data_IF_695547271685
#
_entry.id   IF_695547271685
#
_cell.length_a   1.000
_cell.length_b   1.000
_cell.length_c   1.000
_cell.angle_alpha   90.00
_cell.angle_beta   90.00
_cell.angle_gamma   90.00
#
_symmetry.space_group_name_H-M   'P 1'
#
loop_
_entity.id
_entity.type
_entity.pdbx_description
1 polymer ?
#
# COMPACT_ATOMS: atom_id res chain seq x y z
N UNK A 1 15.44 -8.96 -13.42
CA UNK A 1 16.21 -9.82 -11.94
C UNK A 1 15.20 -9.88 -10.88
N UNK A 2 14.97 -10.60 -9.99
CA UNK A 2 14.36 -11.18 -9.07
C UNK A 2 15.03 -11.23 -7.81
N UNK A 3 14.77 -10.78 -6.06
CA UNK A 3 15.20 -11.30 -5.45
C UNK A 3 14.33 -12.79 -4.87
N UNK A 4 15.06 -13.27 -4.62
CA UNK A 4 14.03 -14.67 -3.96
C UNK A 4 13.67 -13.99 -2.67
N UNK A 5 12.48 -14.48 -2.43
CA UNK A 5 12.03 -14.38 -0.64
C UNK A 5 13.36 -15.48 -0.10
N UNK A 6 13.62 -15.10 1.49
CA UNK A 6 14.16 -15.84 1.92
C UNK A 6 13.25 -16.87 2.78
N UNK A 7 13.18 -17.79 3.15
CA UNK A 7 12.49 -19.07 3.82
C UNK A 7 13.13 -18.54 5.22
N UNK A 8 12.19 -18.29 6.24
CA UNK A 8 12.68 -18.34 7.87
C UNK A 8 12.54 -19.78 8.31
N UNK A 9 13.84 -20.48 8.84
CA UNK A 9 13.76 -21.59 9.81
C UNK A 9 12.64 -22.24 10.39
N UNK A 10 12.71 -23.57 9.77
CA UNK A 10 11.55 -24.08 10.75
C UNK A 10 12.24 -25.25 12.00
N UNK A 11 11.22 -24.28 13.11
CA UNK A 11 11.19 -24.87 14.30
C UNK A 11 11.38 -26.87 13.97
N UNK A 12 12.60 -26.65 15.12
CA UNK A 12 12.72 -28.36 14.96
C UNK A 12 11.78 -28.99 16.03
N UNK A 13 11.01 -29.94 15.42
CA UNK A 13 10.09 -30.78 16.03
C UNK A 13 10.85 -31.62 17.33
N UNK A 14 11.01 -31.32 18.67
CA UNK A 14 11.34 -32.30 19.67
C UNK A 14 10.25 -33.24 19.81
N UNK A 15 10.09 -34.68 19.60
CA UNK A 15 9.48 -35.70 20.08
C UNK A 15 9.52 -36.14 22.14
N UNK A 16 8.69 -36.25 22.13
CA UNK A 16 8.83 -37.20 23.79
C UNK A 16 7.60 -37.72 24.28
N UNK A 17 7.81 -38.87 24.70
CA UNK A 17 6.53 -39.48 24.58
C UNK A 17 5.43 -39.85 25.67
N UNK A 18 4.56 -40.70 25.30
CA UNK A 18 3.97 -42.09 26.46
C UNK A 18 2.44 -40.87 27.49
N UNK A 19 1.39 -41.12 27.09
CA UNK A 19 1.07 -42.30 27.92
C UNK A 19 -0.41 -42.84 27.74
N UNK A 20 -0.76 -44.15 27.56
CA UNK A 20 -1.66 -44.99 27.65
C UNK A 20 -2.97 -44.96 28.62
N UNK A 21 -3.91 -44.57 28.36
CA UNK A 21 -5.28 -45.17 28.84
C UNK A 21 -6.54 -45.75 28.31
N UNK A 22 -6.36 -47.07 28.54
CA UNK A 22 -7.79 -47.36 27.85
C UNK A 22 -9.07 -47.49 29.26
N UNK A 23 -10.34 -47.27 28.75
CA UNK A 23 -10.95 -48.14 29.09
C UNK A 23 -12.55 -48.09 28.73
N UNK A 24 -13.11 -49.39 28.83
CA UNK A 24 -14.00 -49.90 28.63
C UNK A 24 -15.46 -50.44 28.77
N UNK A 25 -16.56 -50.30 28.25
CA UNK A 25 -17.34 -50.66 28.44
C UNK A 25 -18.42 -50.15 27.37
N UNK A 26 -19.37 -50.93 26.30
CA UNK A 26 -20.43 -51.93 26.51
C UNK A 26 -22.03 -50.79 27.12
N UNK A 27 -22.98 -51.47 26.91
CA UNK A 27 -23.62 -52.13 25.58
C UNK A 27 -24.97 -51.38 25.63
N UNK A 28 -26.28 -51.57 24.57
CA UNK A 28 -26.18 -52.81 23.95
C UNK A 28 -27.66 -52.20 23.11
N UNK A 29 -28.14 -52.77 21.82
CA UNK A 29 -29.71 -53.22 21.60
C UNK A 29 -30.83 -52.09 21.66
N UNK A 30 -31.77 -51.98 20.48
CA UNK A 30 -31.94 -53.28 19.32
C UNK A 30 -33.71 -51.92 18.74
N UNK A 31 -33.89 -52.95 17.85
CA UNK A 31 -35.28 -52.53 16.98
C UNK A 31 -35.92 -51.94 16.25
N UNK A 32 -36.72 -51.85 15.51
CA UNK A 32 -37.11 -51.62 14.25
C UNK A 32 -38.36 -51.10 14.21
N UNK A 33 -39.00 -50.26 12.96
CA UNK A 33 -40.10 -50.30 12.51
C UNK A 33 -40.32 -49.28 12.02
N UNK A 34 -40.89 -49.56 10.22
CA UNK A 34 -41.34 -48.72 9.58
C UNK A 34 -42.77 -47.84 10.36
N UNK A 35 -43.28 -46.16 10.00
CA UNK A 35 -44.30 -46.10 8.89
C UNK A 35 -44.39 -44.37 8.61
N UNK A 36 -44.44 -44.23 7.24
CA UNK A 36 -44.88 -42.48 6.50
C UNK A 36 -45.34 -41.69 7.21
N UNK A 37 -45.22 -40.44 7.07
CA UNK A 37 -46.08 -39.88 6.27
C UNK A 37 -46.36 -38.45 7.06
N UNK A 38 -46.49 -37.08 6.36
CA UNK A 38 -46.95 -36.04 6.49
C UNK A 38 -45.41 -34.74 7.47
N UNK A 39 -45.36 -33.45 6.51
CA UNK A 39 -45.06 -32.24 6.99
C UNK A 39 -45.32 -31.67 8.15
N UNK A 40 -45.02 -30.22 8.13
CA UNK A 40 -43.71 -30.22 7.71
C UNK A 40 -42.84 -29.31 9.18
N UNK A 41 -41.68 -29.73 9.06
CA UNK A 41 -41.08 -29.10 10.54
C UNK A 41 -39.63 -28.76 10.77
N UNK A 42 -38.82 -28.50 9.34
CA UNK A 42 -37.49 -28.00 8.94
C UNK A 42 -36.96 -26.74 9.61
N UNK A 43 -38.07 -25.98 9.91
CA UNK A 43 -37.73 -24.30 9.85
C UNK A 43 -37.56 -24.51 11.98
N UNK A 44 -38.23 -24.96 12.43
CA UNK A 44 -37.62 -24.97 14.32
C UNK A 44 -36.29 -25.61 14.17
N UNK A 45 -35.79 -26.57 13.32
CA UNK A 45 -34.22 -27.59 13.76
C UNK A 45 -32.95 -26.31 13.39
N UNK A 46 -33.30 -25.47 12.55
CA UNK A 46 -32.14 -24.32 11.85
C UNK A 46 -31.90 -23.39 13.18
N UNK A 47 -32.74 -23.05 14.08
CA UNK A 47 -32.51 -22.24 15.36
C UNK A 47 -31.68 -23.02 16.67
N UNK A 48 -31.66 -24.33 16.48
CA UNK A 48 -31.26 -24.67 17.96
C UNK A 48 -29.47 -24.22 18.28
N UNK A 49 -29.39 -24.95 17.24
CA UNK A 49 -27.32 -24.84 17.16
C UNK A 49 -26.74 -23.55 16.78
N UNK A 50 -26.82 -22.63 17.13
CA UNK A 50 -26.20 -21.69 17.36
C UNK A 50 -25.16 -21.77 18.99
N UNK A 51 -24.68 -22.96 19.16
CA UNK A 51 -23.49 -23.10 20.40
C UNK A 51 -22.18 -21.75 20.16
N UNK A 52 -22.78 -20.65 20.81
CA UNK A 52 -21.72 -19.99 21.40
C UNK A 52 -20.35 -20.32 21.79
N UNK A 53 -19.48 -20.91 20.69
CA UNK A 53 -18.23 -21.29 21.05
C UNK A 53 -17.11 -19.79 21.41
N UNK A 54 -17.49 -19.58 22.35
CA UNK A 54 -16.69 -18.79 23.17
C UNK A 54 -15.03 -19.16 22.97
N UNK A 55 -14.93 -18.11 21.06
CA UNK A 55 -13.60 -18.10 20.89
C UNK A 55 -12.52 -17.68 21.81
N UNK A 56 -11.34 -18.37 21.90
CA UNK A 56 -10.48 -17.92 22.68
C UNK A 56 -9.87 -16.14 22.26
N UNK A 57 -9.95 -15.49 23.30
CA UNK A 57 -9.09 -14.15 23.05
C UNK A 57 -8.24 -14.29 22.02
N UNK A 58 -7.82 -13.37 20.93
CA UNK A 58 -7.13 -13.96 19.35
C UNK A 58 -5.59 -13.88 20.38
N UNK A 59 -4.93 -15.14 20.01
CA UNK A 59 -3.54 -14.46 20.83
C UNK A 59 -2.89 -13.36 20.95
N UNK A 60 -2.34 -12.85 21.76
CA UNK A 60 -1.92 -11.68 22.72
C UNK A 60 -0.78 -11.45 21.03
N UNK A 61 -0.78 -10.72 20.16
CA UNK A 61 -0.17 -10.89 18.92
C UNK A 61 1.44 -9.67 18.87
N UNK A 62 2.54 -10.78 19.14
CA UNK A 62 3.60 -10.16 19.40
C UNK A 62 4.50 -9.28 18.79
N UNK A 63 4.15 -7.99 18.81
CA UNK A 63 4.87 -6.99 18.23
C UNK A 63 6.14 -7.28 18.24
N UNK A 64 7.03 -6.78 17.07
CA UNK A 64 8.23 -7.20 16.57
C UNK A 64 8.75 -5.42 17.00
N UNK A 65 9.88 -5.75 16.81
CA UNK A 65 11.10 -4.46 16.58
C UNK A 65 10.35 -4.20 15.41
N UNK A 66 10.40 -4.71 13.93
CA UNK A 66 10.28 -4.28 13.03
C UNK A 66 8.67 -3.68 13.14
N UNK A 67 7.62 -4.15 13.14
CA UNK A 67 5.91 -3.23 13.80
C UNK A 67 6.71 -2.10 14.51
N UNK A 68 7.27 -1.71 15.39
CA UNK A 68 7.60 -0.81 15.92
C UNK A 68 8.52 0.17 15.36
N UNK A 69 9.33 -0.21 14.66
CA UNK A 69 10.40 0.74 13.51
C UNK A 69 9.59 1.20 12.54
N UNK A 70 8.15 0.32 11.66
CA UNK A 70 7.54 0.30 10.71
C UNK A 70 6.70 1.89 11.77
N UNK A 71 5.99 1.40 12.43
CA UNK A 71 4.94 2.39 13.34
C UNK A 71 5.16 3.48 13.26
N UNK A 72 6.37 3.83 13.86
CA UNK A 72 7.03 5.09 13.94
C UNK A 72 7.40 5.78 12.50
N UNK A 73 8.19 5.28 11.67
CA UNK A 73 8.15 5.50 10.23
C UNK A 73 7.46 5.94 9.61
N UNK A 74 5.52 5.13 9.54
CA UNK A 74 4.43 5.90 9.19
C UNK A 74 3.43 6.91 10.07
N UNK A 75 3.79 7.01 11.05
CA UNK A 75 3.57 8.44 12.11
C UNK A 75 4.19 9.28 12.02
N UNK A 76 5.83 9.25 11.52
CA UNK A 76 6.54 10.72 10.62
C UNK A 76 5.85 10.59 9.40
N UNK A 77 6.12 9.90 8.36
CA UNK A 77 5.20 10.26 7.19
C UNK A 77 3.93 10.59 7.27
N UNK A 78 3.17 10.19 7.91
CA UNK A 78 1.49 10.81 7.79
C UNK A 78 1.82 12.46 8.44
N UNK A 79 3.21 12.70 9.05
CA UNK A 79 2.87 13.96 9.22
C UNK A 79 3.81 14.65 8.22
N UNK A 80 4.98 14.54 7.67
CA UNK A 80 6.16 15.16 7.28
C UNK A 80 4.84 15.16 5.11
N UNK A 81 4.06 14.02 5.01
CA UNK A 81 3.94 14.22 3.97
C UNK A 81 2.42 14.97 3.89
N UNK A 82 2.14 15.15 4.89
CA UNK A 82 0.92 16.10 4.76
C UNK A 82 1.17 17.76 4.56
N UNK A 83 2.65 17.75 5.29
CA UNK A 83 3.32 18.95 4.39
C UNK A 83 3.66 19.10 2.58
N UNK A 84 3.90 18.30 2.15
CA UNK A 84 4.64 17.54 1.34
C UNK A 84 3.33 18.27 -0.11
N UNK A 85 1.79 17.12 0.23
CA UNK A 85 0.74 17.49 0.20
C UNK A 85 -0.05 18.89 -0.24
N UNK A 86 0.39 19.63 1.23
CA UNK A 86 0.36 20.91 1.02
C UNK A 86 0.94 21.99 0.54
N UNK A 87 2.19 21.67 0.21
CA UNK A 87 2.46 22.54 -0.81
C UNK A 87 2.21 22.08 -2.13
N UNK A 88 2.14 20.75 -2.57
CA UNK A 88 1.62 20.35 -3.94
C UNK A 88 0.14 20.79 -4.23
N UNK A 89 -0.56 21.41 -3.21
CA UNK A 89 -2.04 21.30 -3.61
C UNK A 89 -1.72 23.17 -3.43
N UNK A 90 -1.29 24.32 -3.25
CA UNK A 90 -0.76 25.22 -2.97
C UNK A 90 -0.78 25.63 -4.63
N UNK A 91 -0.05 24.82 -5.19
CA UNK A 91 0.27 24.80 -6.45
C UNK A 91 -0.82 24.44 -7.61
N UNK A 92 -1.96 23.70 -6.99
CA UNK A 92 -2.89 23.63 -7.47
C UNK A 92 -3.69 24.68 -8.10
N UNK A 93 -4.44 25.18 -8.52
CA UNK A 93 -5.10 25.94 -9.59
C UNK A 93 -6.59 25.30 -9.74
N UNK A 94 -7.62 25.77 -8.79
CA UNK A 94 -9.19 25.51 -9.25
C UNK A 94 -9.77 26.90 -9.53
N UNK A 95 -10.74 26.46 -10.55
CA UNK A 95 -11.25 25.48 -10.99
C UNK A 95 -10.72 25.10 -12.38
N UNK A 96 -9.52 25.89 -12.38
CA UNK A 96 -9.06 25.89 -13.94
C UNK A 96 -8.28 23.94 -14.51
N UNK A 97 -7.90 23.49 -12.65
CA UNK A 97 -7.45 22.38 -12.82
C UNK A 97 -6.01 22.07 -13.54
N UNK A 98 -5.15 22.84 -13.50
CA UNK A 98 -4.01 23.08 -13.59
C UNK A 98 -2.63 23.17 -12.88
N UNK A 99 -1.52 23.41 -12.87
CA UNK A 99 -0.57 23.53 -11.48
C UNK A 99 0.07 24.37 -12.44
N UNK A 100 -0.35 25.70 -11.59
CA UNK A 100 0.72 27.17 -11.70
C UNK A 100 2.01 26.82 -11.86
N UNK A 101 2.76 26.37 -10.88
CA UNK A 101 4.20 26.86 -9.95
C UNK A 101 4.33 28.02 -9.53
N UNK A 102 3.54 28.85 -8.72
CA UNK A 102 3.85 30.06 -8.29
C UNK A 102 4.69 29.76 -7.17
N UNK A 103 3.96 28.91 -6.23
CA UNK A 103 4.39 28.18 -4.42
C UNK A 103 5.15 27.27 -5.31
N UNK A 104 6.70 27.19 -6.12
CA UNK A 104 7.51 25.76 -6.75
C UNK A 104 8.52 25.93 -5.19
N UNK A 105 8.85 27.12 -5.27
CA UNK A 105 10.04 26.97 -4.54
C UNK A 105 9.34 26.44 -2.79
N UNK A 106 8.40 26.77 -2.23
CA UNK A 106 7.74 26.56 -0.99
C UNK A 106 7.68 24.72 -1.34
N UNK A 107 7.19 24.19 -2.21
CA UNK A 107 6.94 22.98 -2.73
C UNK A 107 8.10 21.87 -2.87
N UNK A 108 9.30 22.73 -3.27
CA UNK A 108 10.53 21.57 -4.24
C UNK A 108 11.29 22.09 -2.46
N UNK A 109 11.63 23.00 -1.32
CA UNK A 109 12.33 22.84 -0.75
C UNK A 109 11.43 21.64 0.36
N UNK A 110 9.82 22.11 0.77
CA UNK A 110 9.68 21.02 1.40
C UNK A 110 9.72 19.91 1.20
N UNK A 111 9.42 19.55 0.12
CA UNK A 111 9.59 18.11 -0.42
C UNK A 111 11.18 17.47 -0.38
N UNK A 112 12.12 18.50 -0.52
CA UNK A 112 13.70 17.96 -0.58
C UNK A 112 13.39 18.08 1.33
N UNK A 113 13.48 18.47 1.88
CA UNK A 113 13.85 18.54 3.43
C UNK A 113 12.84 16.95 4.06
N UNK A 114 11.80 17.10 3.22
CA UNK A 114 11.12 15.70 3.55
C UNK A 114 12.01 14.42 3.35
N UNK A 115 12.19 14.51 2.19
CA UNK A 115 13.02 13.22 1.04
C UNK A 115 14.54 13.34 1.94
N UNK A 116 15.10 14.09 2.24
CA UNK A 116 16.54 14.21 3.37
C UNK A 116 16.49 13.16 4.38
N UNK A 117 15.36 13.50 5.01
CA UNK A 117 14.80 13.10 6.18
C UNK A 117 14.38 11.33 6.08
N UNK A 118 13.18 11.40 4.94
CA UNK A 118 13.01 10.02 5.13
C UNK A 118 13.89 9.26 4.53
N UNK A 119 15.04 9.65 3.63
CA UNK A 119 16.54 8.76 3.20
C UNK A 119 17.09 8.32 4.47
N UNK A 120 17.43 9.19 5.02
CA UNK A 120 18.42 9.20 6.23
C UNK A 120 17.85 8.44 7.37
N UNK A 121 16.26 8.36 7.45
CA UNK A 121 15.91 7.64 8.29
C UNK A 121 15.83 6.13 8.02
N UNK A 122 15.31 5.82 6.85
CA UNK A 122 15.41 4.64 5.93
C UNK A 122 17.05 3.65 5.99
N UNK A 123 17.90 4.48 5.97
CA UNK A 123 18.95 4.50 5.81
C UNK A 123 19.59 3.70 6.85
N UNK A 124 19.81 4.77 7.77
CA UNK A 124 19.54 4.05 9.77
C UNK A 124 18.96 3.22 10.11
N UNK A 125 18.03 3.29 9.71
CA UNK A 125 16.77 1.69 10.46
C UNK A 125 16.22 1.14 9.17
N UNK A 126 17.13 0.11 8.38
CA UNK A 126 16.22 -0.19 7.42
C UNK A 126 15.66 -1.70 7.85
N UNK A 127 14.53 -1.66 8.71
CA UNK A 127 14.15 -2.67 9.02
C UNK A 127 12.32 -2.01 9.16
N UNK A 128 12.39 -0.63 9.14
CA UNK A 128 11.26 0.06 9.13
C UNK A 128 9.93 -0.26 7.72
N UNK A 129 10.83 -0.84 6.82
CA UNK A 129 10.40 -0.65 5.41
C UNK A 129 10.63 -2.13 4.92
N UNK A 130 10.10 -2.47 4.42
CA UNK A 130 9.74 -4.02 3.18
C UNK A 130 10.74 -4.08 2.34
N UNK A 131 11.37 -3.10 2.09
CA UNK A 131 12.66 -3.63 0.74
C UNK A 131 13.31 -1.32 0.58
N UNK A 132 14.21 -1.82 2.19
CA UNK A 132 15.33 -0.41 1.72
C UNK A 132 15.91 0.37 0.47
N UNK A 133 16.49 -0.84 0.41
CA UNK A 133 17.09 -0.34 -1.07
C UNK A 133 16.23 -0.12 -2.61
N UNK A 134 15.09 -0.51 -2.72
CA UNK A 134 14.64 0.17 -3.07
C UNK A 134 13.79 1.39 -3.27
N UNK A 135 13.74 2.23 -1.92
CA UNK A 135 13.24 3.40 -1.29
C UNK A 135 14.36 4.24 -1.17
N UNK A 136 15.41 3.92 -1.06
CA UNK A 136 16.43 4.43 -1.12
C UNK A 136 17.44 4.66 -2.48
N UNK A 137 17.17 4.04 -3.32
CA UNK A 137 17.48 4.19 -4.63
C UNK A 137 16.12 5.71 -5.37
N UNK A 138 15.25 5.01 -5.22
CA UNK A 138 13.92 6.11 -5.56
C UNK A 138 14.22 7.24 -5.01
N UNK A 139 14.17 7.42 -3.45
CA UNK A 139 14.50 8.54 -3.26
C UNK A 139 15.52 9.95 -3.81
N UNK A 140 16.92 9.08 -3.74
CA UNK A 140 18.00 9.31 -4.63
C UNK A 140 17.46 9.70 -6.35
N UNK A 141 16.80 9.17 -7.15
CA UNK A 141 16.76 9.06 -8.52
C UNK A 141 15.36 10.41 -8.45
N UNK A 142 14.44 10.42 -7.23
CA UNK A 142 13.33 11.33 -7.04
C UNK A 142 14.07 12.82 -7.04
N UNK A 143 14.95 13.01 -6.19
CA UNK A 143 15.66 14.90 -5.57
C UNK A 143 16.30 14.48 -6.98
N UNK A 144 16.94 13.92 -7.67
CA UNK A 144 17.41 14.34 -8.85
C UNK A 144 16.60 14.28 -9.91
N UNK A 145 15.83 14.37 -9.95
CA UNK A 145 14.54 14.27 -10.61
C UNK A 145 13.92 15.85 -9.98
N UNK A 146 13.99 16.16 -9.38
CA UNK A 146 13.92 17.16 -8.71
C UNK A 146 14.65 18.27 -8.78
N UNK A 147 15.55 17.79 -9.81
CA UNK A 147 16.50 19.62 -10.27
C UNK A 147 15.92 20.02 -11.08
N UNK A 148 15.25 19.57 -11.81
CA UNK A 148 14.47 19.85 -13.09
C UNK A 148 13.82 21.35 -12.85
N UNK A 149 13.60 21.33 -12.12
CA UNK A 149 12.62 22.46 -11.30
C UNK A 149 13.50 23.89 -11.00
N UNK A 150 14.18 24.09 -10.70
CA UNK A 150 15.38 24.55 -10.23
C UNK A 150 16.07 25.14 -11.56
N UNK A 151 16.57 24.21 -12.38
CA UNK A 151 17.76 24.39 -13.43
C UNK A 151 16.55 24.77 -14.64
N UNK A 152 15.43 24.69 -14.79
CA UNK A 152 14.07 24.55 -15.68
C UNK A 152 12.93 25.61 -15.77
N UNK A 153 13.24 26.71 -15.14
CA UNK A 153 12.07 27.50 -14.42
C UNK A 153 11.02 27.36 -15.37
N UNK A 154 10.89 27.36 -16.39
CA UNK A 154 9.50 27.33 -17.39
C UNK A 154 8.97 26.08 -17.45
N UNK A 155 9.17 25.10 -16.57
CA UNK A 155 8.70 23.42 -16.32
C UNK A 155 8.35 23.49 -15.19
N UNK A 156 8.58 24.71 -13.89
CA UNK A 156 8.25 24.15 -12.71
C UNK A 156 6.64 23.29 -12.80
N UNK A 157 5.58 24.16 -13.10
CA UNK A 157 4.09 23.55 -12.94
C UNK A 157 4.25 21.81 -13.24
N UNK A 158 5.17 21.59 -13.81
CA UNK A 158 5.65 19.99 -14.31
C UNK A 158 5.70 19.09 -13.13
N UNK A 159 6.22 20.02 -11.68
CA UNK A 159 6.97 19.48 -10.48
C UNK A 159 6.09 19.20 -9.83
N UNK A 160 4.88 20.36 -9.61
CA UNK A 160 3.59 20.16 -9.16
C UNK A 160 2.31 18.58 -9.28
N UNK A 161 2.25 18.65 -10.90
CA UNK A 161 1.96 17.13 -11.56
C UNK A 161 2.55 16.28 -11.11
N UNK A 162 3.99 16.24 -10.93
CA UNK A 162 4.77 15.20 -10.64
C UNK A 162 4.57 14.65 -9.25
N UNK A 163 4.49 15.35 -8.19
CA UNK A 163 4.41 15.33 -7.05
C UNK A 163 3.21 15.25 -6.17
N UNK A 164 2.32 15.31 -7.09
CA UNK A 164 0.93 14.77 -6.72
C UNK A 164 0.84 13.58 -6.30
N UNK A 165 2.08 12.39 -6.69
CA UNK A 165 1.67 10.87 -6.82
C UNK A 165 1.95 11.10 -4.58
N UNK A 166 3.00 11.97 -4.30
CA UNK A 166 2.69 11.69 -2.60
C UNK A 166 1.74 12.19 -2.26
N UNK A 167 0.67 12.34 -2.59
CA UNK A 167 -1.04 12.48 -2.00
C UNK A 167 -1.54 11.06 -1.87
N UNK A 168 -1.26 10.07 -2.79
CA UNK A 168 -1.49 8.71 -2.83
C UNK A 168 -0.45 7.99 -2.09
N UNK A 169 0.76 8.51 -2.16
CA UNK A 169 1.48 8.04 -0.90
C UNK A 169 1.28 8.17 0.46
N UNK A 170 0.41 9.28 0.65
CA UNK A 170 -0.06 9.58 2.08
C UNK A 170 -1.46 8.73 2.30
N UNK A 171 -2.46 8.88 1.51
CA UNK A 171 -3.15 7.77 1.55
C UNK A 171 -3.30 6.49 2.08
N UNK A 172 -1.84 6.14 1.33
CA UNK A 172 -1.43 4.66 1.51
C UNK A 172 -0.98 4.53 3.01
N UNK A 173 -0.24 5.46 3.27
CA UNK A 173 0.21 5.36 5.04
C UNK A 173 -1.03 5.58 5.89
N UNK A 174 -1.94 6.60 5.36
CA UNK A 174 -2.75 6.77 6.28
C UNK A 174 -3.98 5.29 6.41
N UNK A 175 -3.92 4.48 5.38
CA UNK A 175 -4.51 3.52 5.05
C UNK A 175 -4.13 2.60 5.80
N UNK A 176 -3.15 2.55 5.77
CA UNK A 176 -2.61 1.28 7.04
C UNK A 176 -2.35 1.49 8.50
N UNK A 177 -2.48 2.94 8.78
CA UNK A 177 -2.34 3.07 10.38
C UNK A 177 -3.64 2.92 10.53
N UNK A 178 -5.22 3.04 9.79
CA UNK A 178 -6.43 3.03 9.76
C UNK A 178 -6.35 1.37 10.07
N UNK A 179 -6.42 0.54 8.84
CA UNK A 179 -6.71 -0.85 9.18
C UNK A 179 -5.81 -1.67 10.61
N UNK A 180 -4.15 -1.27 10.92
CA UNK A 180 -4.03 -1.60 12.21
C UNK A 180 -4.88 -1.19 13.06
N UNK A 181 -5.74 -0.40 13.46
CA UNK A 181 -6.35 -0.19 14.71
C UNK A 181 -7.31 -0.84 14.23
N UNK A 182 -7.56 -1.29 13.46
CA UNK A 182 -8.77 -2.75 13.82
C UNK A 182 -8.28 -4.23 13.94
N UNK A 183 -6.81 -4.45 14.43
CA UNK A 183 -6.21 -5.75 14.04
C UNK A 183 -5.41 -5.53 15.92
N UNK A 184 -5.18 -4.51 16.51
CA UNK A 184 -4.28 -4.53 17.84
C UNK A 184 -4.81 -4.16 18.60
N UNK A 185 -5.49 -5.12 19.73
CA UNK A 185 -6.19 -5.10 20.93
C UNK A 185 -6.21 -3.48 21.70
N UNK A 186 -4.91 -3.32 21.35
CA UNK A 186 -4.44 -1.68 22.21
C UNK A 186 -4.76 -0.44 21.85
N UNK A 187 -5.35 -0.39 20.45
CA UNK A 187 -5.49 1.03 20.10
C UNK A 187 -7.08 0.86 19.25
N UNK A 188 -7.59 2.27 19.46
CA UNK A 188 -9.29 2.77 18.97
C UNK A 188 -9.59 1.64 17.95
N UNK A 189 -10.19 1.11 17.70
CA UNK A 189 -10.99 0.24 16.42
C UNK A 189 -11.27 1.84 15.37
N UNK A 190 -10.67 2.04 14.52
CA UNK A 190 -11.60 3.22 13.20
C UNK A 190 -13.10 2.73 13.09
N UNK A 191 -13.65 3.68 13.03
CA UNK A 191 -15.02 3.40 12.16
C UNK A 191 -15.26 2.89 11.20
N UNK A 192 -15.79 2.36 10.71
CA UNK A 192 -16.16 1.51 9.26
C UNK A 192 -16.05 2.98 7.74
N UNK A 193 -17.04 3.67 8.53
CA UNK A 193 -17.11 4.97 7.68
C UNK A 193 -15.28 5.33 7.39
N UNK A 194 -14.77 5.65 8.51
CA UNK A 194 -13.36 6.43 7.87
C UNK A 194 -12.46 5.32 7.02
N UNK A 195 -12.48 3.80 7.27
CA UNK A 195 -11.58 2.60 6.68
C UNK A 195 -12.65 2.75 5.16
N UNK A 196 -13.54 3.14 4.98
CA UNK A 196 -13.94 2.72 3.69
C UNK A 196 -13.65 4.30 2.81
N UNK A 197 -13.55 5.43 3.32
CA UNK A 197 -13.54 6.81 2.87
C UNK A 197 -12.02 6.27 2.40
N UNK A 198 -11.29 6.16 3.73
CA UNK A 198 -9.44 6.19 3.10
C UNK A 198 -9.37 5.50 2.12
N UNK A 199 -9.91 4.26 1.93
CA UNK A 199 -9.72 3.26 1.08
C UNK A 199 -10.32 3.83 -0.50
N UNK A 200 -11.42 4.09 -0.33
CA UNK A 200 -11.95 4.77 -1.45
C UNK A 200 -10.85 6.14 -1.88
N UNK A 201 -10.06 6.90 -1.59
CA UNK A 201 -9.53 7.93 -1.86
C UNK A 201 -8.26 7.62 -2.09
N UNK A 202 -7.45 6.41 -1.47
CA UNK A 202 -7.09 5.71 -2.14
C UNK A 202 -6.83 5.26 -3.90
N UNK A 203 -7.62 4.21 -3.86
CA UNK A 203 -7.76 3.62 -4.40
C UNK A 203 -7.98 4.81 -6.05
N UNK A 204 -9.05 5.97 -5.73
CA UNK A 204 -9.26 6.68 -6.64
C UNK A 204 -8.20 7.77 -7.31
N UNK A 205 -6.97 7.93 -6.45
CA UNK A 205 -6.26 8.81 -6.59
C UNK A 205 -4.93 7.46 -7.19
N UNK A 206 -5.06 6.44 -6.84
CA UNK A 206 -3.87 5.52 -7.45
C UNK A 206 -4.16 5.39 -9.02
N UNK A 207 -5.38 5.09 -9.24
CA UNK A 207 -5.66 5.43 -10.85
C UNK A 207 -5.45 6.45 -11.57
N UNK A 208 -6.46 7.48 -10.73
CA UNK A 208 -6.02 8.81 -11.34
C UNK A 208 -4.48 9.58 -12.00
N UNK A 209 -3.69 9.09 -10.60
CA UNK A 209 -2.59 9.93 -10.93
C UNK A 209 -1.29 8.47 -10.96
N UNK A 210 -1.64 7.38 -10.88
CA UNK A 210 -0.39 6.84 -11.10
C UNK A 210 -0.77 5.96 -12.51
N UNK A 211 -2.10 5.67 -12.61
CA UNK A 211 -1.96 5.25 -13.84
C UNK A 211 -2.91 6.32 -14.98
N UNK A 212 -3.39 6.75 -14.67
CA UNK A 212 -3.56 8.31 -15.80
C UNK A 212 -2.60 9.35 -15.75
N UNK A 213 -2.52 10.33 -14.96
CA UNK A 213 -1.22 11.28 -14.86
C UNK A 213 -0.32 11.24 -15.20
N UNK A 214 0.55 10.41 -14.50
CA UNK A 214 1.85 10.11 -14.78
C UNK A 214 2.08 9.72 -16.07
N UNK A 215 1.51 8.63 -16.55
CA UNK A 215 1.86 8.59 -18.34
C UNK A 215 1.55 9.16 -19.09
N UNK A 216 0.24 10.13 -18.53
CA UNK A 216 0.11 11.40 -19.77
C UNK A 216 1.08 12.46 -19.74
N UNK A 217 2.10 12.63 -18.20
CA UNK A 217 2.96 13.72 -18.35
C UNK A 217 4.19 12.97 -19.10
N UNK A 218 4.65 11.92 -19.04
CA UNK A 218 5.24 11.03 -20.12
C UNK A 218 5.06 11.41 -21.57
N UNK A 219 4.24 11.34 -22.15
CA UNK A 219 3.73 11.79 -23.30
C UNK A 219 3.67 13.40 -24.06
N UNK A 220 3.51 14.18 -22.90
CA UNK A 220 3.55 15.86 -22.58
C UNK A 220 5.06 15.45 -22.56
N UNK A 221 5.92 15.52 -21.81
CA UNK A 221 7.74 15.73 -22.04
C UNK A 221 8.05 14.84 -23.95
N UNK A 222 7.55 14.37 -23.64
CA UNK A 222 7.85 13.87 -25.35
C UNK A 222 7.41 14.99 -26.58
N UNK A 223 5.96 15.40 -26.36
CA UNK A 223 5.33 16.38 -27.32
C UNK A 223 6.68 17.59 -27.20
N UNK A 224 6.90 18.29 -26.24
CA UNK A 224 7.59 19.34 -25.86
C UNK A 224 8.93 19.17 -26.36
N UNK A 225 9.72 17.95 -26.39
CA UNK A 225 10.98 17.47 -26.99
C UNK A 225 10.96 17.59 -28.55
N UNK A 226 10.14 17.13 -28.98
CA UNK A 226 9.97 17.17 -30.47
C UNK A 226 9.42 18.73 -30.91
N UNK A 227 8.89 19.35 -30.67
CA UNK A 227 8.87 20.86 -30.70
C UNK A 227 10.19 21.53 -30.92
N UNK A 228 10.95 21.41 -29.41
CA UNK A 228 12.30 21.44 -29.49
C UNK A 228 13.15 21.08 -30.43
N UNK A 229 12.99 20.08 -30.61
CA UNK A 229 13.85 19.34 -32.31
C UNK A 229 13.61 20.16 -33.87
N UNK A 230 12.14 20.23 -33.56
CA UNK A 230 11.65 21.33 -34.97
C UNK A 230 12.01 22.65 -34.74
N UNK A 231 11.97 23.10 -33.80
CA UNK A 231 12.69 24.60 -33.78
C UNK A 231 14.12 24.94 -33.45
N UNK A 232 14.67 24.10 -33.68
CA UNK A 232 16.40 23.96 -33.13
C UNK A 232 17.20 23.46 -34.19
N UNK A 233 16.62 22.18 -34.68
CA UNK A 233 17.29 21.37 -35.21
C UNK A 233 18.69 20.50 -34.01
N UNK A 234 18.44 20.49 -33.11
CA UNK A 234 19.04 19.73 -32.03
C UNK A 234 18.43 18.37 -31.95
N UNK A 235 19.43 17.01 -31.22
CA UNK A 235 18.27 15.85 -31.19
C UNK A 235 18.72 15.54 -29.14
N UNK A 236 19.64 16.60 -28.97
CA UNK A 236 20.43 16.38 -27.31
C UNK A 236 20.05 17.19 -26.63
N UNK A 237 19.68 17.82 -25.95
CA UNK A 237 19.37 18.80 -24.54
C UNK A 237 19.33 17.86 -23.38
N UNK A 238 20.02 18.99 -22.45
CA UNK A 238 20.25 18.31 -21.33
C UNK A 238 18.79 17.88 -19.87
N UNK A 239 17.56 18.53 -20.65
CA UNK A 239 16.77 18.98 -20.23
C UNK A 239 15.86 17.42 -20.55
N UNK A 240 16.45 16.59 -21.81
CA UNK A 240 15.85 15.26 -22.10
C UNK A 240 16.51 14.16 -21.32
N UNK A 241 17.25 14.68 -19.96
CA UNK A 241 17.82 13.47 -19.27
C UNK A 241 16.47 13.09 -18.44
N UNK A 242 15.64 13.86 -17.94
CA UNK A 242 14.52 13.62 -17.35
C UNK A 242 13.51 12.60 -18.21
N UNK A 243 13.57 12.80 -19.21
CA UNK A 243 12.78 11.84 -19.93
C UNK A 243 12.80 10.52 -19.27
N UNK A 244 13.95 9.62 -19.50
CA UNK A 244 14.21 8.34 -19.17
C UNK A 244 13.98 8.29 -17.65
N UNK A 245 14.69 9.07 -17.20
CA UNK A 245 14.03 9.03 -15.93
C UNK A 245 12.73 8.89 -14.86
N UNK A 246 11.44 9.75 -16.20
CA UNK A 246 9.90 9.25 -15.90
C UNK A 246 9.30 8.39 -16.19
N UNK A 247 10.37 7.99 -17.44
CA UNK A 247 10.00 6.57 -17.95
C UNK A 247 9.96 5.29 -17.07
N UNK A 248 10.97 5.52 -16.29
CA UNK A 248 11.20 4.78 -15.66
C UNK A 248 10.86 4.47 -14.21
N UNK A 249 10.48 5.74 -13.90
CA UNK A 249 9.15 5.88 -12.90
C UNK A 249 8.01 5.62 -13.07
N UNK A 250 7.61 5.87 -14.58
CA UNK A 250 6.07 5.55 -15.16
C UNK A 250 6.34 3.48 -14.99
N UNK A 251 7.52 3.08 -15.57
CA UNK A 251 7.29 1.37 -15.50
C UNK A 251 7.05 0.90 -14.23
N UNK A 252 8.16 1.51 -12.69
CA UNK A 252 7.73 0.98 -11.59
C UNK A 252 6.56 1.69 -10.77
N UNK A 253 5.43 2.52 -11.60
CA UNK A 253 3.94 3.01 -11.44
C UNK A 253 3.31 1.81 -11.81
N UNK A 254 3.76 1.36 -12.82
CA UNK A 254 3.17 -0.04 -13.65
C UNK A 254 3.01 -1.24 -12.69
N UNK A 255 4.09 -1.35 -12.26
CA UNK A 255 4.83 -2.91 -11.83
C UNK A 255 3.89 -2.86 -9.96
N UNK A 256 3.79 -1.56 -9.24
CA UNK A 256 2.97 -1.39 -8.29
C UNK A 256 1.70 -1.41 -8.39
N UNK A 257 1.21 -0.73 -9.41
CA UNK A 257 -0.19 -1.42 -9.79
C UNK A 257 -0.38 -2.53 -9.67
N UNK A 258 0.42 -3.59 -10.83
CA UNK A 258 0.34 -4.65 -10.89
C UNK A 258 0.46 -5.52 -9.85
N UNK A 259 1.44 -4.69 -8.51
CA UNK A 259 1.77 -5.84 -7.01
C UNK A 259 0.21 -5.57 -6.22
N UNK A 260 -0.37 -4.40 -6.31
CA UNK A 260 -1.80 -3.89 -5.56
C UNK A 260 -2.77 -4.80 -6.01
N UNK A 261 -3.08 -4.73 -7.41
CA UNK A 261 -3.99 -5.69 -7.66
C UNK A 261 -4.71 -6.72 -8.08
N UNK A 262 -3.10 -6.98 -8.49
CA UNK A 262 -2.89 -9.04 -8.57
C UNK A 262 -3.50 -9.38 -7.32
N UNK A 263 -3.29 -9.63 -6.31
CA UNK A 263 -4.50 -10.33 -5.05
C UNK A 263 -5.52 -10.18 -4.68
N UNK A 264 -6.09 -9.07 -5.31
CA UNK A 264 -7.39 -8.24 -5.30
C UNK A 264 -8.33 -9.18 -6.98
N UNK A 265 -7.62 -9.08 -7.79
CA UNK A 265 -8.26 -10.33 -8.98
C UNK A 265 -7.66 -11.50 -8.67
N UNK A 266 -6.84 -12.03 -7.65
CA UNK A 266 -6.79 -13.81 -7.72
C UNK A 266 -8.09 -14.13 -6.90
N UNK A 267 -8.49 -12.67 -5.73
CA UNK A 267 -9.38 -13.47 -4.82
C UNK A 267 -10.92 -13.29 -5.50
N UNK A 268 -11.01 -12.43 -6.42
CA UNK A 268 -12.08 -12.26 -6.93
C UNK A 268 -12.40 -13.32 -8.59
N UNK A 269 -11.47 -13.74 -8.79
CA UNK A 269 -11.25 -15.15 -9.69
C UNK A 269 -11.69 -16.44 -8.71
N UNK A 270 -11.29 -16.47 -7.45
CA UNK A 270 -11.34 -17.54 -6.55
C UNK A 270 -10.37 -18.32 -6.61
N UNK A 271 -9.29 -18.11 -7.27
CA UNK A 271 -7.98 -18.52 -7.47
C UNK A 271 -6.82 -18.49 -5.93
N UNK A 272 -7.02 -17.35 -5.24
CA UNK A 272 -6.75 -16.66 -4.04
C UNK A 272 -6.86 -17.56 -2.88
N UNK A 273 -6.21 -17.80 -1.83
CA UNK A 273 -6.46 -18.27 -0.76
C UNK A 273 -7.57 -17.76 0.04
N UNK A 274 -8.48 -19.19 0.64
CA UNK A 274 -9.71 -18.44 1.42
C UNK A 274 -9.83 -17.74 2.30
N UNK A 275 -8.36 -17.70 2.61
CA UNK A 275 -7.99 -16.48 4.05
C UNK A 275 -6.76 -16.34 3.97
N UNK A 276 -6.33 -15.26 3.89
CA UNK A 276 -5.12 -14.29 3.96
C UNK A 276 -5.88 -13.22 5.10
N UNK A 277 -5.67 -13.77 6.26
CA UNK A 277 -5.57 -12.80 6.79
C UNK A 277 -4.42 -11.28 6.43
N UNK A 278 -5.13 -10.20 5.97
CA UNK A 278 -4.53 -9.25 5.60
C UNK A 278 -3.71 -8.66 6.74
N UNK A 279 -2.35 -9.17 6.58
CA UNK A 279 -1.27 -8.75 7.58
C UNK A 279 -0.77 -7.99 6.87
N UNK A 280 -0.35 -7.57 5.61
CA UNK A 280 0.86 -6.62 5.23
C UNK A 280 0.11 -5.00 4.72
N UNK A 281 -1.29 -4.94 4.81
CA UNK A 281 -2.13 -3.83 4.61
C UNK A 281 -1.78 -2.88 3.43
N UNK A 282 -1.24 -3.82 2.42
CA UNK A 282 -1.26 -3.20 0.81
C UNK A 282 -2.36 -2.92 0.52
#
# INVERSE_FOLDING_TARGET
MAPRQRNMPSSASTKGPSFVVEESSSTSSDDTSTTSALLPSEEKKFLATQKTTKSKPPLTLNITESDIARDNHDWFNVVGLFFVVGACAMNYEFPSGHYTGDYFWVMWTTTLIYFIIDLTWVALIPICVKSPGVIIKHHIVAMLYMTGGPFYPQYRWVMGATLSVELNTWLLIVRRLVYRSCYCSSYRTAPPVITATVSTLFYTTWIVIRCYLYPKLLFIFFDMWMIQIESTGQYIFSELMFIPVHAALCVLNFKWTYDLFKPIIERWMGTGPKSMVVQDGL
#
